data_IF_340526183089
#
_entry.id   IF_340526183089
#
_cell.length_a   1.000
_cell.length_b   1.000
_cell.length_c   1.000
_cell.angle_alpha   90.00
_cell.angle_beta   90.00
_cell.angle_gamma   90.00
#
_symmetry.space_group_name_H-M   'P 1'
#
loop_
_entity.id
_entity.type
_entity.pdbx_description
1 polymer ?
#
# COMPACT_ATOMS: atom_id res chain seq x y z
N UNK A 1 -26.96 51.43 -33.38
CA UNK A 1 -26.80 49.85 -33.68
C UNK A 1 -26.26 49.40 -32.36
N UNK A 2 -27.11 49.76 -31.28
CA UNK A 2 -26.93 49.05 -30.66
C UNK A 2 -27.85 47.41 -29.98
N UNK A 3 -27.82 46.40 -30.26
CA UNK A 3 -28.19 45.00 -30.50
C UNK A 3 -27.52 43.92 -29.12
N UNK A 4 -27.86 43.86 -28.03
CA UNK A 4 -28.00 42.36 -27.35
C UNK A 4 -27.25 41.58 -27.64
N UNK A 5 -25.65 41.77 -27.16
CA UNK A 5 -25.01 40.57 -27.11
C UNK A 5 -25.37 40.20 -25.48
N UNK A 6 -26.77 39.81 -25.48
CA UNK A 6 -27.09 38.63 -24.52
C UNK A 6 -26.56 37.37 -24.64
N UNK A 7 -25.46 36.96 -23.88
CA UNK A 7 -25.01 35.35 -23.73
C UNK A 7 -25.94 35.18 -22.73
N UNK A 8 -27.04 34.42 -23.27
CA UNK A 8 -28.06 33.42 -22.94
C UNK A 8 -26.97 32.60 -21.63
N UNK A 9 -26.69 32.81 -20.71
CA UNK A 9 -26.38 31.45 -19.73
C UNK A 9 -27.11 31.34 -18.99
N UNK A 10 -27.27 29.80 -19.97
CA UNK A 10 -28.63 29.22 -19.38
C UNK A 10 -28.27 28.35 -17.62
N UNK A 11 -28.80 27.46 -17.02
CA UNK A 11 -28.77 27.18 -15.66
C UNK A 11 -27.78 26.40 -15.24
N UNK A 12 -26.59 26.93 -14.77
CA UNK A 12 -25.95 26.11 -14.16
C UNK A 12 -25.98 24.90 -14.17
N UNK A 13 -24.90 23.80 -15.04
CA UNK A 13 -24.95 22.53 -15.22
C UNK A 13 -24.35 22.16 -13.62
N UNK A 14 -25.26 22.01 -12.72
CA UNK A 14 -24.59 21.64 -11.11
C UNK A 14 -24.72 20.32 -11.36
N UNK A 15 -22.91 19.72 -10.45
CA UNK A 15 -22.74 18.50 -11.11
C UNK A 15 -23.43 16.86 -10.22
N UNK A 16 -23.92 16.40 -11.74
CA UNK A 16 -25.04 15.27 -11.37
C UNK A 16 -24.18 14.37 -10.28
N UNK A 17 -25.15 14.04 -9.33
CA UNK A 17 -24.34 13.39 -8.46
C UNK A 17 -24.07 11.83 -9.07
N UNK A 18 -23.64 11.69 -9.86
CA UNK A 18 -23.13 9.92 -9.92
C UNK A 18 -23.98 8.97 -8.95
N UNK A 19 -25.10 8.43 -9.12
CA UNK A 19 -25.08 7.37 -8.11
C UNK A 19 -24.29 6.51 -7.75
N UNK A 20 -23.58 6.38 -6.29
CA UNK A 20 -22.75 5.42 -6.14
C UNK A 20 -23.19 3.89 -5.24
N UNK A 21 -22.87 3.39 -6.40
CA UNK A 21 -23.74 1.72 -6.67
C UNK A 21 -23.22 1.37 -5.54
N UNK A 22 -23.88 0.33 -5.22
CA UNK A 22 -23.73 -1.02 -3.83
C UNK A 22 -22.23 -0.76 -3.59
N UNK A 23 -21.31 -1.18 -4.90
CA UNK A 23 -19.97 -1.81 -4.50
C UNK A 23 -19.20 -0.24 -3.36
N UNK A 24 -19.36 1.02 -3.55
CA UNK A 24 -18.73 2.00 -2.69
C UNK A 24 -19.47 1.50 -1.29
N UNK A 25 -20.57 1.13 -0.83
CA UNK A 25 -21.21 0.83 0.69
C UNK A 25 -20.02 -0.09 1.15
N UNK A 26 -19.72 -1.50 0.23
CA UNK A 26 -19.57 -2.11 0.26
C UNK A 26 -17.88 -2.07 0.90
N UNK A 27 -17.47 -1.15 -0.25
CA UNK A 27 -15.64 -0.59 0.42
C UNK A 27 -15.61 0.39 1.22
N UNK A 28 -17.08 0.95 1.92
CA UNK A 28 -17.11 1.50 2.59
C UNK A 28 -16.99 1.05 3.98
N UNK A 29 -17.75 -0.21 4.15
CA UNK A 29 -17.58 -1.28 5.13
C UNK A 29 -16.40 -1.92 5.57
N UNK A 30 -15.64 -2.53 4.08
CA UNK A 30 -14.58 -2.99 4.37
C UNK A 30 -13.47 -2.11 4.61
N UNK A 31 -13.03 -1.18 4.15
CA UNK A 31 -11.68 -0.09 4.36
C UNK A 31 -12.35 1.01 5.40
N UNK A 32 -13.25 0.92 5.70
CA UNK A 32 -13.90 2.16 6.55
C UNK A 32 -13.80 3.37 5.50
N UNK A 33 -14.06 4.89 6.66
CA UNK A 33 -14.40 6.03 6.11
C UNK A 33 -12.73 6.56 5.75
N UNK A 34 -12.58 7.55 4.24
CA UNK A 34 -11.06 7.79 3.89
C UNK A 34 -10.73 8.89 4.96
N UNK A 35 -9.58 8.27 5.73
CA UNK A 35 -9.09 9.70 6.45
C UNK A 35 -8.61 10.87 5.56
N UNK A 36 -8.94 12.14 5.45
CA UNK A 36 -8.12 13.01 5.03
C UNK A 36 -6.63 12.77 5.13
N UNK A 37 -6.07 12.91 3.84
CA UNK A 37 -4.30 12.65 4.27
C UNK A 37 -4.08 14.04 5.06
N UNK A 38 -4.22 15.21 5.44
CA UNK A 38 -3.93 16.07 6.06
C UNK A 38 -4.64 15.79 8.02
N UNK A 39 -4.55 14.45 8.19
CA UNK A 39 -4.99 14.35 9.31
C UNK A 39 -4.18 13.40 9.79
N UNK A 40 -3.69 12.33 8.79
CA UNK A 40 -2.77 11.43 9.34
C UNK A 40 -1.50 12.09 9.59
N UNK A 41 -0.77 12.59 9.34
CA UNK A 41 -0.03 13.39 9.78
C UNK A 41 0.16 13.60 11.44
N UNK A 42 -1.03 14.28 12.23
CA UNK A 42 -0.97 14.29 13.34
C UNK A 42 -1.53 13.08 14.32
N UNK A 43 -2.51 11.75 13.65
CA UNK A 43 -1.99 11.06 14.49
C UNK A 43 -0.74 9.87 13.98
N UNK A 44 0.01 9.75 14.80
CA UNK A 44 1.28 9.04 14.68
C UNK A 44 0.05 7.35 15.21
N UNK A 45 0.63 6.06 14.37
CA UNK A 45 0.23 5.15 14.30
C UNK A 45 0.58 4.89 15.82
N UNK A 46 -0.09 4.13 17.08
CA UNK A 46 0.08 3.64 17.90
C UNK A 46 1.30 2.44 17.38
N UNK A 47 2.56 2.63 18.65
CA UNK A 47 3.28 1.43 18.50
C UNK A 47 2.90 -0.30 18.17
N UNK A 48 1.62 -0.15 18.49
CA UNK A 48 1.29 -2.13 17.75
C UNK A 48 1.02 -2.16 16.14
N UNK A 49 0.10 -0.92 15.98
CA UNK A 49 -0.54 -0.43 14.63
C UNK A 49 0.98 -0.07 13.64
N UNK A 50 1.62 0.56 14.53
CA UNK A 50 2.45 1.10 13.22
C UNK A 50 3.19 -0.21 13.00
N UNK A 51 3.98 -1.18 14.07
CA UNK A 51 4.88 -2.57 13.85
C UNK A 51 3.78 -3.58 13.10
N UNK A 52 2.17 -3.68 13.38
CA UNK A 52 1.89 -4.56 12.71
C UNK A 52 1.70 -3.88 10.71
N UNK A 53 1.28 -2.78 10.73
CA UNK A 53 1.71 -2.37 9.45
C UNK A 53 2.92 -2.43 8.75
N UNK A 54 4.12 -1.94 9.26
CA UNK A 54 5.07 -1.88 8.88
C UNK A 54 5.79 -3.90 8.89
N UNK A 55 5.14 -4.53 9.46
CA UNK A 55 5.22 -5.88 8.94
C UNK A 55 4.72 -6.66 8.07
N UNK A 56 3.76 -6.01 7.75
CA UNK A 56 2.25 -6.50 6.39
C UNK A 56 3.22 -5.97 5.20
N UNK A 57 3.58 -4.92 5.67
CA UNK A 57 4.61 -4.58 4.04
C UNK A 57 5.19 -4.76 3.54
N UNK A 58 6.44 -5.10 4.45
CA UNK A 58 7.57 -6.14 4.24
C UNK A 58 7.25 -7.43 3.75
N UNK A 59 6.74 -7.86 4.73
CA UNK A 59 6.20 -9.32 4.46
C UNK A 59 5.77 -9.76 3.25
N UNK A 60 5.04 -9.03 2.63
CA UNK A 60 4.61 -9.16 1.61
C UNK A 60 5.34 -8.99 -0.09
N UNK A 61 6.56 -7.64 0.32
CA UNK A 61 7.45 -7.88 -0.68
C UNK A 61 8.46 -8.78 -0.70
N UNK A 62 9.08 -9.19 0.55
CA UNK A 62 9.77 -10.73 0.74
C UNK A 62 9.08 -11.73 -0.09
N UNK A 63 8.10 -11.88 0.33
CA UNK A 63 7.15 -13.51 0.13
C UNK A 63 7.24 -13.06 -1.20
N UNK A 64 6.92 -12.38 -2.46
CA UNK A 64 6.77 -11.85 -4.09
C UNK A 64 8.07 -12.00 -4.67
N UNK A 65 9.25 -10.81 -3.87
CA UNK A 65 10.21 -11.41 -4.87
C UNK A 65 10.91 -12.32 -4.32
N UNK A 66 10.97 -12.98 -3.34
CA UNK A 66 12.15 -14.08 -2.70
C UNK A 66 11.66 -15.28 -3.49
N UNK A 67 9.81 -15.29 -4.23
CA UNK A 67 9.51 -16.71 -5.13
C UNK A 67 9.95 -16.25 -6.80
N UNK A 68 9.89 -15.23 -6.95
CA UNK A 68 10.48 -14.90 -8.56
C UNK A 68 11.96 -14.83 -8.16
N UNK A 69 12.64 -14.90 -7.30
CA UNK A 69 14.09 -15.11 -7.03
C UNK A 69 14.34 -16.29 -7.32
N UNK A 70 13.22 -17.35 -6.55
CA UNK A 70 13.79 -18.82 -6.47
C UNK A 70 13.58 -19.33 -7.48
N UNK A 71 12.24 -18.60 -8.43
CA UNK A 71 11.77 -19.26 -9.97
C UNK A 71 13.04 -18.89 -10.97
N UNK A 72 14.01 -18.08 -10.86
CA UNK A 72 15.05 -17.74 -11.35
C UNK A 72 16.16 -18.60 -10.98
N UNK A 73 16.34 -18.37 -9.83
CA UNK A 73 17.95 -18.80 -9.35
C UNK A 73 18.03 -20.30 -9.22
N UNK A 74 17.29 -20.75 -8.87
CA UNK A 74 16.98 -22.05 -8.57
C UNK A 74 17.63 -23.26 -9.68
N UNK A 75 17.15 -22.68 -10.66
CA UNK A 75 17.23 -23.77 -12.42
C UNK A 75 18.93 -23.18 -12.64
N UNK A 76 19.49 -21.66 -12.12
CA UNK A 76 20.11 -21.07 -12.94
C UNK A 76 21.12 -20.97 -11.92
N UNK A 77 21.44 -21.82 -10.74
CA UNK A 77 22.76 -21.98 -9.88
C UNK A 77 22.66 -22.83 -9.11
N UNK A 78 21.28 -23.53 -8.49
CA UNK A 78 20.91 -25.15 -8.37
C UNK A 78 21.76 -24.88 -6.66
N UNK A 79 22.18 -25.97 -6.06
CA UNK A 79 22.68 -26.74 -4.58
C UNK A 79 23.63 -25.89 -4.38
N UNK A 80 24.60 -25.19 -5.18
CA UNK A 80 25.62 -23.96 -4.54
C UNK A 80 25.17 -23.24 -3.89
N UNK A 81 24.33 -22.28 -4.43
CA UNK A 81 23.40 -21.51 -3.40
C UNK A 81 23.24 -21.69 -2.19
N UNK A 82 22.39 -22.69 -1.92
CA UNK A 82 22.27 -23.38 -0.24
C UNK A 82 23.75 -23.30 1.04
N UNK A 83 25.02 -23.51 0.32
CA UNK A 83 25.80 -23.42 1.22
C UNK A 83 25.76 -22.04 1.46
N UNK A 84 25.59 -21.27 0.78
CA UNK A 84 25.67 -19.53 1.50
C UNK A 84 24.84 -18.88 1.60
N UNK A 85 23.48 -19.75 1.45
CA UNK A 85 22.19 -19.58 2.08
C UNK A 85 21.87 -19.25 3.48
N UNK A 86 22.62 -20.74 4.39
CA UNK A 86 22.60 -21.06 5.33
C UNK A 86 23.33 -20.09 6.23
N UNK A 87 24.92 -19.37 5.91
CA UNK A 87 25.25 -18.26 6.79
C UNK A 87 24.50 -17.04 6.75
N UNK A 88 24.37 -16.83 4.98
CA UNK A 88 23.63 -15.32 5.13
C UNK A 88 22.25 -15.59 6.30
N UNK A 89 21.56 -16.26 5.99
CA UNK A 89 20.03 -16.25 6.63
C UNK A 89 20.62 -16.19 8.48
N UNK A 90 21.45 -17.15 9.25
CA UNK A 90 21.96 -17.05 10.10
C UNK A 90 22.26 -14.87 10.30
N UNK A 91 22.86 -14.71 9.80
CA UNK A 91 23.19 -13.29 9.85
C UNK A 91 22.00 -12.35 9.90
N UNK A 92 20.91 -12.45 9.25
CA UNK A 92 19.99 -11.42 8.87
C UNK A 92 19.00 -12.02 10.62
N UNK A 93 19.13 -13.33 10.64
CA UNK A 93 18.46 -13.44 12.40
C UNK A 93 19.00 -12.71 13.55
N UNK A 94 20.13 -12.88 12.68
CA UNK A 94 21.02 -11.87 14.46
C UNK A 94 20.79 -10.70 13.91
N UNK A 95 20.87 -10.16 12.76
CA UNK A 95 20.03 -8.71 12.81
C UNK A 95 18.56 -8.32 13.25
N UNK A 96 17.89 -8.97 12.87
CA UNK A 96 16.58 -9.19 13.32
C UNK A 96 16.27 -9.40 15.32
N UNK A 97 17.07 -9.98 15.03
CA UNK A 97 17.30 -10.11 16.88
C UNK A 97 17.66 -9.00 17.70
N UNK A 98 18.80 -8.25 17.16
CA UNK A 98 19.15 -7.29 17.67
C UNK A 98 17.97 -6.42 17.41
N UNK A 99 17.47 -6.42 16.78
CA UNK A 99 15.91 -5.25 16.30
C UNK A 99 15.21 -5.43 17.52
N UNK A 100 14.80 -6.56 17.32
CA UNK A 100 13.55 -6.68 18.27
C UNK A 100 13.50 -6.18 20.02
N UNK A 101 14.89 -6.80 20.27
CA UNK A 101 15.24 -6.54 21.77
C UNK A 101 16.14 -5.14 21.96
N UNK A 102 16.38 -4.30 20.92
CA UNK A 102 16.49 -2.68 21.32
C UNK A 102 15.30 -2.10 21.42
#
# INVERSE_FOLDING_TARGET
MLGAMETNVGPDERPTIRSRGIGFGLKRLLLGPALPTSQLVHERLGKPTALAVFASDNLSSVAYATEEILKVAVPAVGVAAFSLLMPITFGILAVLAILLFS
#
